data_IF_575626153345
#
_entry.id   IF_575626153345
#
_cell.length_a   1.000
_cell.length_b   1.000
_cell.length_c   1.000
_cell.angle_alpha   90.00
_cell.angle_beta   90.00
_cell.angle_gamma   90.00
#
_symmetry.space_group_name_H-M   'P 1'
#
loop_
_entity.id
_entity.type
_entity.pdbx_description
1 polymer ?
#
# COMPACT_ATOMS: atom_id res chain seq x y z
N UNK A 1 -19.98 -47.61 -1.75
CA UNK A 1 -19.25 -48.21 -0.16
C UNK A 1 -18.13 -47.11 0.23
N UNK A 2 -16.73 -47.16 -0.62
CA UNK A 2 -15.56 -46.74 -0.46
C UNK A 2 -15.44 -45.55 0.20
N UNK A 3 -15.99 -44.25 -0.57
CA UNK A 3 -15.79 -42.68 -0.39
C UNK A 3 -16.29 -42.54 0.73
N UNK A 4 -16.96 -43.13 1.65
CA UNK A 4 -17.80 -42.92 3.24
C UNK A 4 -16.70 -43.02 4.26
N UNK A 5 -15.87 -44.53 4.05
CA UNK A 5 -14.78 -45.09 4.63
C UNK A 5 -13.30 -44.47 4.34
N UNK A 6 -13.14 -43.79 3.26
CA UNK A 6 -11.75 -42.91 3.31
C UNK A 6 -12.33 -41.47 3.85
N UNK A 7 -13.30 -41.06 3.94
CA UNK A 7 -13.24 -39.85 4.71
C UNK A 7 -13.56 -40.07 6.00
N UNK A 8 -13.89 -41.04 6.77
CA UNK A 8 -13.86 -40.95 8.16
C UNK A 8 -12.34 -41.79 8.54
N UNK A 9 -11.72 -42.24 7.58
CA UNK A 9 -9.91 -42.09 8.06
C UNK A 9 -9.15 -40.95 8.07
N UNK A 10 -9.27 -40.12 7.22
CA UNK A 10 -8.80 -38.83 7.14
C UNK A 10 -9.57 -38.09 7.67
N UNK A 11 -9.26 -38.05 9.30
CA UNK A 11 -10.08 -36.67 9.99
C UNK A 11 -10.34 -35.77 9.98
N UNK A 12 -11.46 -35.33 8.71
CA UNK A 12 -11.92 -33.80 8.13
C UNK A 12 -12.01 -32.88 9.15
N UNK A 13 -11.35 -32.13 10.01
CA UNK A 13 -11.70 -30.84 10.75
C UNK A 13 -12.84 -30.17 10.52
N UNK A 14 -13.62 -30.67 11.45
CA UNK A 14 -14.78 -29.55 11.57
C UNK A 14 -14.85 -28.66 12.80
N UNK A 15 -15.44 -27.54 12.22
CA UNK A 15 -16.21 -26.69 13.23
C UNK A 15 -14.65 -25.70 14.00
N UNK A 16 -14.79 -25.92 15.38
CA UNK A 16 -13.77 -24.61 16.44
C UNK A 16 -12.40 -25.78 15.92
N UNK A 17 -12.04 -26.70 15.29
CA UNK A 17 -10.64 -27.71 15.00
C UNK A 17 -10.18 -27.17 14.09
N UNK A 18 -10.89 -26.85 12.81
CA UNK A 18 -10.42 -25.88 11.76
C UNK A 18 -9.88 -24.30 12.16
N UNK A 19 -10.76 -23.55 13.26
CA UNK A 19 -10.25 -22.23 14.07
C UNK A 19 -9.21 -22.08 14.69
N UNK A 20 -8.85 -23.57 15.24
CA UNK A 20 -7.19 -23.95 16.45
C UNK A 20 -6.51 -23.96 14.83
N UNK A 21 -6.09 -24.71 13.79
CA UNK A 21 -5.45 -25.05 12.75
C UNK A 21 -5.18 -23.66 12.01
N UNK A 22 -6.31 -22.56 11.93
CA UNK A 22 -5.99 -21.76 10.98
C UNK A 22 -5.00 -20.30 12.48
N UNK A 23 -5.81 -20.91 13.92
CA UNK A 23 -4.67 -20.08 14.79
C UNK A 23 -3.67 -20.23 14.83
N UNK A 24 -3.16 -21.57 14.79
CA UNK A 24 -1.66 -22.27 14.98
C UNK A 24 -1.20 -21.65 13.48
N UNK A 25 -1.98 -21.94 12.33
CA UNK A 25 -1.08 -21.19 11.20
C UNK A 25 -0.92 -19.23 11.41
N UNK A 26 -1.69 -18.68 12.05
CA UNK A 26 -1.02 -17.46 11.67
C UNK A 26 -0.10 -17.39 12.91
N UNK A 27 -0.02 -17.67 13.71
CA UNK A 27 1.05 -17.96 14.98
C UNK A 27 2.13 -18.34 14.07
N UNK A 28 1.98 -19.51 13.40
CA UNK A 28 3.09 -19.89 13.05
C UNK A 28 4.08 -19.20 11.84
N UNK A 29 3.02 -18.60 10.93
CA UNK A 29 3.28 -17.38 9.90
C UNK A 29 4.13 -15.91 10.80
N UNK A 30 3.21 -15.59 11.60
CA UNK A 30 4.02 -14.29 12.42
C UNK A 30 5.55 -15.25 13.47
N UNK A 31 5.82 -16.25 13.80
CA UNK A 31 6.75 -16.79 14.68
C UNK A 31 8.29 -17.18 13.88
N UNK A 32 7.66 -17.65 12.40
CA UNK A 32 8.65 -17.80 11.65
C UNK A 32 9.65 -16.89 10.92
N UNK A 33 8.58 -15.60 10.78
CA UNK A 33 8.81 -14.57 9.98
C UNK A 33 10.03 -13.84 11.16
N UNK A 34 9.12 -13.29 12.41
CA UNK A 34 9.99 -12.52 13.19
C UNK A 34 11.04 -13.16 14.14
N UNK A 35 10.98 -14.36 14.34
CA UNK A 35 11.83 -14.78 15.29
C UNK A 35 12.95 -15.80 14.37
N UNK A 36 12.35 -16.58 13.49
CA UNK A 36 13.20 -17.46 12.93
C UNK A 36 13.97 -16.67 11.08
N UNK A 37 13.37 -15.76 11.49
CA UNK A 37 14.05 -14.71 9.89
C UNK A 37 13.54 -15.26 8.77
N UNK A 38 12.93 -16.85 8.40
CA UNK A 38 12.21 -16.36 7.21
C UNK A 38 11.67 -16.01 5.93
N UNK A 39 12.07 -15.98 5.53
CA UNK A 39 11.74 -15.08 4.08
C UNK A 39 9.78 -15.46 4.14
N UNK A 40 9.58 -13.73 3.81
CA UNK A 40 7.61 -14.20 4.01
C UNK A 40 7.05 -14.97 2.77
N UNK A 41 7.80 -15.60 1.49
CA UNK A 41 7.12 -15.98 0.48
C UNK A 41 7.39 -17.22 0.89
N UNK A 42 8.46 -18.07 1.32
CA UNK A 42 8.75 -19.32 1.87
C UNK A 42 7.52 -20.12 2.94
N UNK A 43 7.85 -18.73 3.77
CA UNK A 43 6.70 -19.00 5.20
C UNK A 43 5.21 -19.32 4.55
N UNK A 44 4.61 -18.57 3.79
CA UNK A 44 3.38 -18.54 3.32
C UNK A 44 3.29 -19.80 2.37
N UNK A 45 3.90 -20.27 1.94
CA UNK A 45 3.73 -21.84 0.84
C UNK A 45 4.34 -22.94 2.17
N UNK A 46 5.19 -22.80 3.04
CA UNK A 46 5.51 -23.76 3.98
C UNK A 46 3.91 -23.69 4.70
N UNK A 47 3.39 -23.09 5.57
CA UNK A 47 2.40 -22.59 6.37
C UNK A 47 0.97 -23.13 5.43
N UNK A 48 0.55 -22.56 4.38
CA UNK A 48 0.01 -23.28 3.54
C UNK A 48 -0.22 -24.12 3.24
N UNK A 49 0.75 -24.95 3.15
CA UNK A 49 0.76 -26.77 3.13
C UNK A 49 0.39 -27.13 4.22
N UNK A 50 0.90 -27.10 5.31
CA UNK A 50 0.78 -27.66 6.62
C UNK A 50 -0.57 -27.51 6.82
N UNK A 51 -1.39 -25.94 6.49
CA UNK A 51 -2.95 -25.67 7.32
C UNK A 51 -3.82 -26.34 5.83
N UNK A 52 -3.06 -27.27 4.84
CA UNK A 52 -4.18 -28.04 3.90
C UNK A 52 -4.21 -29.24 4.60
N UNK A 53 -2.99 -29.52 5.08
CA UNK A 53 -2.93 -30.65 5.26
C UNK A 53 -3.49 -31.10 7.07
N UNK A 54 -3.57 -30.10 7.26
CA UNK A 54 -4.21 -30.50 8.84
C UNK A 54 -5.46 -30.31 8.73
N UNK A 55 -5.98 -29.33 7.86
CA UNK A 55 -7.34 -29.13 7.37
C UNK A 55 -8.21 -30.38 6.85
N UNK A 56 -7.30 -31.52 6.42
CA UNK A 56 -7.35 -33.16 5.59
C UNK A 56 -8.16 -32.42 4.35
N UNK A 57 -7.22 -31.43 3.68
CA UNK A 57 -7.45 -31.40 2.05
C UNK A 57 -6.44 -32.33 1.24
N UNK A 58 -7.24 -33.09 0.03
CA UNK A 58 -6.36 -33.91 -0.58
C UNK A 58 -4.90 -33.32 -0.85
N UNK A 59 -4.05 -34.15 -1.27
CA UNK A 59 -2.51 -33.50 -1.06
C UNK A 59 -2.36 -32.46 -2.73
N UNK A 60 -2.63 -33.24 -3.73
CA UNK A 60 -2.74 -32.67 -4.64
C UNK A 60 -3.89 -31.26 -5.04
N UNK A 61 -4.31 -31.51 -4.64
CA UNK A 61 -5.53 -29.90 -4.16
C UNK A 61 -4.83 -28.89 -3.66
N UNK A 62 -4.49 -29.02 -2.62
CA UNK A 62 -3.27 -28.50 -1.72
C UNK A 62 -2.62 -27.54 -2.63
N UNK A 63 -1.58 -28.00 -3.45
CA UNK A 63 -0.59 -27.43 -4.18
C UNK A 63 -1.39 -26.61 -4.76
N UNK A 64 -2.44 -27.41 -5.98
CA UNK A 64 -3.63 -26.58 -6.91
C UNK A 64 -4.00 -25.52 -6.39
N UNK A 65 -4.73 -25.55 -5.08
CA UNK A 65 -5.08 -24.55 -4.27
C UNK A 65 -4.12 -23.26 -4.20
N UNK A 66 -3.10 -23.57 -3.50
CA UNK A 66 -2.04 -22.56 -3.88
C UNK A 66 -2.13 -21.73 -4.85
N UNK A 67 -1.41 -22.95 -5.94
CA UNK A 67 -1.37 -22.33 -7.26
C UNK A 67 -2.06 -21.46 -7.87
N UNK A 68 -3.47 -22.24 -7.53
CA UNK A 68 -4.54 -20.98 -8.24
C UNK A 68 -4.77 -19.36 -7.85
N UNK A 69 -4.44 -19.31 -6.74
CA UNK A 69 -4.60 -18.55 -5.64
C UNK A 69 -3.56 -17.46 -5.71
N UNK A 70 -2.36 -18.00 -6.06
CA UNK A 70 -0.97 -17.44 -6.70
C UNK A 70 -0.96 -16.93 -7.54
N UNK A 71 -1.12 -17.81 -8.56
CA UNK A 71 -1.34 -17.40 -9.96
C UNK A 71 -2.28 -16.21 -10.39
N UNK A 72 -3.72 -16.36 -9.95
CA UNK A 72 -4.53 -14.88 -9.83
C UNK A 72 -4.30 -13.92 -9.53
N UNK A 73 -3.57 -13.72 -8.39
CA UNK A 73 -3.28 -12.75 -7.81
C UNK A 73 -1.83 -11.96 -8.43
N UNK A 74 -0.91 -13.00 -8.69
CA UNK A 74 0.11 -12.26 -9.93
C UNK A 74 -0.47 -11.70 -10.45
N UNK A 75 -0.94 -12.48 -11.74
CA UNK A 75 -1.39 -12.22 -12.83
C UNK A 75 -1.89 -10.62 -13.11
N UNK A 76 -2.30 -10.05 -12.16
CA UNK A 76 -3.58 -8.69 -11.96
C UNK A 76 -1.83 -7.91 -11.49
N UNK A 77 -1.00 -8.25 -10.44
CA UNK A 77 -0.55 -7.81 -9.59
C UNK A 77 0.91 -7.40 -10.42
N UNK A 78 1.46 -7.95 -10.79
CA UNK A 78 2.58 -7.77 -11.66
C UNK A 78 2.13 -6.53 -12.93
N UNK A 79 1.47 -6.72 -13.28
CA UNK A 79 1.21 -5.39 -14.34
C UNK A 79 0.58 -4.58 -13.58
N UNK A 80 0.35 -4.04 -12.24
CA UNK A 80 -0.04 -2.74 -11.60
C UNK A 80 1.13 -2.10 -11.19
N UNK A 81 2.05 -2.61 -10.30
CA UNK A 81 2.80 -2.89 -9.59
C UNK A 81 4.07 -2.40 -10.75
N UNK A 82 4.52 -2.85 -12.16
CA UNK A 82 5.74 -3.00 -12.89
C UNK A 82 5.04 -1.31 -13.42
N UNK A 83 4.07 -1.34 -14.29
CA UNK A 83 4.05 -0.35 -14.34
C UNK A 83 3.63 0.78 -13.94
N UNK A 84 3.26 1.04 -12.07
CA UNK A 84 3.27 2.06 -10.81
C UNK A 84 4.65 2.46 -11.39
N UNK A 85 5.56 1.01 -11.00
CA UNK A 85 7.21 1.76 -10.57
C UNK A 85 7.61 2.15 -11.75
N UNK A 86 7.67 1.31 -12.88
CA UNK A 86 7.86 2.37 -14.57
C UNK A 86 7.66 3.98 -13.86
N UNK A 87 6.48 4.50 -14.44
CA UNK A 87 5.88 5.90 -14.25
C UNK A 87 6.46 6.09 -13.22
N UNK A 88 6.93 5.97 -11.75
CA UNK A 88 7.70 6.20 -10.82
C UNK A 88 8.96 6.66 -10.85
N UNK A 89 9.86 6.08 -11.87
CA UNK A 89 11.04 5.76 -12.13
C UNK A 89 11.25 6.78 -13.20
N UNK A 90 10.24 7.62 -14.30
CA UNK A 90 9.86 8.10 -15.10
C UNK A 90 9.85 9.60 -14.69
N UNK A 91 9.33 9.92 -13.23
CA UNK A 91 9.06 10.87 -12.41
C UNK A 91 10.49 11.22 -11.85
N UNK A 92 11.28 10.08 -11.52
CA UNK A 92 12.30 10.49 -10.68
C UNK A 92 13.40 10.92 -11.65
N UNK A 93 13.74 10.17 -12.60
CA UNK A 93 14.89 10.35 -13.69
C UNK A 93 14.59 12.22 -14.25
N UNK A 94 13.61 12.48 -14.54
CA UNK A 94 12.79 13.56 -15.35
C UNK A 94 13.12 14.34 -14.36
N UNK A 95 12.76 14.88 -13.02
CA UNK A 95 13.09 15.99 -12.21
C UNK A 95 11.60 16.04 -11.77
N UNK A 96 10.49 15.27 -12.06
CA UNK A 96 9.42 15.44 -12.02
C UNK A 96 8.59 16.05 -10.43
N UNK A 97 9.44 14.69 -9.11
CA UNK A 97 8.90 15.21 -8.35
C UNK A 97 9.74 16.22 -7.76
N UNK A 98 10.92 16.97 -8.10
CA UNK A 98 11.29 18.04 -7.60
C UNK A 98 10.67 19.12 -7.85
N UNK A 99 10.21 19.22 -9.16
CA UNK A 99 9.14 19.95 -9.46
C UNK A 99 7.91 20.60 -9.05
N UNK A 100 7.41 19.35 -8.49
CA UNK A 100 5.97 19.31 -7.72
C UNK A 100 6.49 19.68 -6.41
N UNK A 101 7.58 19.30 -5.55
CA UNK A 101 8.03 20.02 -4.52
C UNK A 101 8.26 21.30 -4.19
N UNK A 102 8.79 21.84 -5.56
CA UNK A 102 9.75 23.65 -5.60
C UNK A 102 7.98 24.53 -6.06
N UNK A 103 7.61 23.81 -6.74
CA UNK A 103 5.84 24.60 -6.87
C UNK A 103 5.07 24.86 -5.53
N UNK A 104 4.99 23.59 -5.01
CA UNK A 104 4.14 23.60 -3.90
C UNK A 104 4.60 24.33 -2.65
N UNK A 105 6.16 24.21 -2.29
CA UNK A 105 6.68 24.92 -1.40
C UNK A 105 6.39 26.50 -1.55
N UNK A 106 6.38 26.91 -3.59
CA UNK A 106 6.40 28.45 -3.50
C UNK A 106 5.06 28.97 -3.05
N UNK A 107 3.98 28.54 -3.57
CA UNK A 107 3.12 27.98 -3.01
C UNK A 107 2.32 28.67 -1.84
N UNK A 108 2.92 27.56 -0.97
CA UNK A 108 2.41 27.88 0.61
C UNK A 108 3.69 28.52 1.58
N UNK A 109 4.41 28.81 0.62
CA UNK A 109 5.21 29.80 1.07
C UNK A 109 6.34 28.96 2.99
N UNK A 110 7.47 29.64 2.99
CA UNK A 110 8.07 29.04 4.21
C UNK A 110 7.37 28.79 5.54
N UNK A 111 6.28 29.29 5.97
CA UNK A 111 5.64 29.09 7.18
C UNK A 111 4.93 28.31 6.96
N UNK A 112 4.34 27.68 6.08
CA UNK A 112 3.73 26.88 5.48
C UNK A 112 4.16 25.92 5.02
N UNK A 113 5.39 25.32 5.27
CA UNK A 113 6.46 24.00 4.17
C UNK A 113 5.58 22.95 4.67
N UNK A 114 5.27 22.79 6.00
CA UNK A 114 4.60 21.27 6.18
C UNK A 114 3.64 20.99 5.66
N UNK A 115 2.86 21.82 5.43
CA UNK A 115 1.29 21.57 4.49
C UNK A 115 1.81 21.10 2.97
N UNK A 116 2.79 22.15 2.33
CA UNK A 116 3.67 21.70 1.46
C UNK A 116 3.99 20.30 0.58
N UNK A 117 4.86 20.02 2.28
CA UNK A 117 5.42 18.82 2.30
C UNK A 117 4.40 17.34 2.39
N UNK A 118 3.28 17.44 3.08
CA UNK A 118 2.40 16.50 2.86
C UNK A 118 1.65 16.34 1.66
N UNK A 119 1.29 17.65 0.87
CA UNK A 119 0.59 17.16 -0.18
C UNK A 119 1.72 17.00 -1.61
N UNK A 120 2.89 17.66 -1.37
CA UNK A 120 4.14 16.75 -2.53
C UNK A 120 4.17 15.67 -2.02
N UNK A 121 4.07 14.80 -1.12
CA UNK A 121 4.11 13.36 -0.42
C UNK A 121 3.29 12.98 -1.43
N UNK A 122 1.76 13.25 -0.44
CA UNK A 122 0.22 12.66 -1.33
C UNK A 122 0.45 12.15 -2.98
N UNK A 123 0.86 13.65 -3.54
CA UNK A 123 0.75 13.42 -5.02
C UNK A 123 1.96 12.86 -5.85
N UNK A 124 3.21 12.82 -4.93
CA UNK A 124 4.47 11.69 -5.86
C UNK A 124 4.18 10.31 -5.41
N UNK A 125 3.78 10.36 -4.21
CA UNK A 125 3.41 8.64 -3.86
C UNK A 125 2.44 8.01 -4.74
N UNK A 126 1.91 8.98 -4.82
CA UNK A 126 0.51 7.72 -6.00
C UNK A 126 0.87 6.64 -6.65
N UNK A 127 2.27 7.27 -7.22
CA UNK A 127 2.42 5.64 -8.49
C UNK A 127 3.32 4.84 -7.78
N UNK A 128 3.98 5.16 -6.48
CA UNK A 128 5.58 4.57 -6.23
C UNK A 128 5.32 4.03 -4.31
N UNK A 129 5.80 2.64 -4.42
CA UNK A 129 5.75 2.24 -3.14
C UNK A 129 6.94 3.63 -2.03
N UNK A 130 5.83 3.04 -1.07
CA UNK A 130 6.42 4.37 0.17
C UNK A 130 8.31 4.41 0.38
N UNK A 131 9.11 3.26 0.23
CA UNK A 131 10.36 3.35 0.55
C UNK A 131 11.19 4.05 -0.39
N UNK A 132 10.39 3.86 -1.98
CA UNK A 132 10.91 4.87 -3.43
C UNK A 132 10.51 6.58 -2.88
N UNK A 133 9.23 7.08 -3.08
CA UNK A 133 8.73 7.65 -2.67
C UNK A 133 9.71 8.76 -1.73
N UNK A 134 10.26 8.14 -0.36
CA UNK A 134 10.72 8.53 0.99
C UNK A 134 12.10 8.64 0.22
N UNK A 135 13.23 7.82 -0.25
CA UNK A 135 13.96 8.20 -0.83
C UNK A 135 14.04 9.55 -2.20
N UNK A 136 13.43 9.30 -2.82
CA UNK A 136 13.32 10.47 -3.85
C UNK A 136 12.56 12.12 -3.06
N UNK A 137 11.91 11.71 -2.14
CA UNK A 137 11.65 12.93 -1.15
C UNK A 137 12.44 13.63 0.14
N UNK A 138 13.35 12.64 0.39
CA UNK A 138 14.24 13.18 1.46
C UNK A 138 15.47 14.30 1.68
N UNK A 139 15.91 14.11 0.36
CA UNK A 139 17.19 15.35 0.23
C UNK A 139 16.40 16.09 -0.19
N UNK A 140 14.94 16.34 -0.74
CA UNK A 140 14.33 17.55 -0.85
C UNK A 140 14.01 18.32 0.31
N UNK A 141 13.96 17.77 1.46
CA UNK A 141 13.12 17.60 2.53
C UNK A 141 14.54 18.51 3.47
N UNK A 142 15.31 18.00 3.30
CA UNK A 142 16.70 18.29 3.62
C UNK A 142 16.99 19.31 3.10
N UNK A 143 17.02 19.59 2.21
CA UNK A 143 17.40 21.02 1.43
C UNK A 143 16.54 22.34 2.29
N UNK A 144 15.29 21.70 1.55
CA UNK A 144 13.87 22.61 2.40
C UNK A 144 14.05 22.97 3.84
N UNK A 145 14.56 22.41 4.87
CA UNK A 145 14.65 22.32 6.41
C UNK A 145 15.63 23.29 6.29
N UNK A 146 17.18 22.73 5.66
CA UNK A 146 18.39 23.73 5.74
C UNK A 146 17.88 25.26 5.25
N UNK A 147 17.64 25.61 3.80
CA UNK A 147 17.22 26.64 3.49
C UNK A 147 16.47 27.71 4.66
N UNK A 148 15.22 27.11 4.98
CA UNK A 148 14.12 27.46 5.93
C UNK A 148 14.59 27.74 7.12
N UNK A 149 15.80 27.00 7.80
CA UNK A 149 15.96 27.17 9.19
C UNK A 149 15.01 26.05 9.96
N UNK A 150 13.92 25.46 9.57
CA UNK A 150 13.00 24.71 10.09
C UNK A 150 13.40 23.67 10.70
N UNK A 151 13.02 23.09 11.63
CA UNK A 151 13.22 21.07 12.26
C UNK A 151 12.91 20.15 10.88
N UNK A 152 14.00 19.40 10.97
CA UNK A 152 13.71 18.18 9.76
C UNK A 152 12.34 17.59 10.51
N UNK A 153 12.11 17.10 11.43
CA UNK A 153 10.83 16.44 12.04
C UNK A 153 9.39 17.58 11.44
N UNK A 154 9.39 18.74 11.37
CA UNK A 154 8.50 20.15 10.93
C UNK A 154 8.19 19.30 9.28
N UNK A 155 9.45 19.04 8.68
CA UNK A 155 9.45 19.05 7.50
C UNK A 155 9.30 17.83 6.56
N UNK A 156 9.62 16.44 7.38
CA UNK A 156 9.77 15.11 7.16
C UNK A 156 8.45 14.27 7.29
N UNK A 157 8.02 14.93 8.92
CA UNK A 157 6.76 14.35 9.05
C UNK A 157 5.73 14.19 8.56
N UNK A 158 5.64 15.37 8.24
CA UNK A 158 3.67 15.44 6.91
C UNK A 158 4.55 14.63 5.76
N UNK A 159 5.64 14.82 5.48
CA UNK A 159 6.31 14.07 3.89
C UNK A 159 6.01 12.71 4.66
N UNK A 160 6.41 11.53 5.37
CA UNK A 160 6.20 10.13 5.85
C UNK A 160 4.65 10.19 5.81
N UNK A 161 3.87 11.58 7.14
CA UNK A 161 2.66 10.91 6.59
C UNK A 161 1.58 10.94 5.32
N UNK A 162 2.12 11.69 4.38
CA UNK A 162 1.14 11.52 3.38
C UNK A 162 1.23 10.49 2.29
N UNK A 163 3.35 9.86 2.35
CA UNK A 163 3.02 8.90 1.59
C UNK A 163 2.82 7.33 2.42
N UNK A 164 2.48 7.54 3.64
CA UNK A 164 1.75 6.37 4.38
C UNK A 164 0.55 6.53 4.07
N UNK A 165 -0.32 7.50 4.28
CA UNK A 165 -1.73 7.57 3.86
C UNK A 165 -1.88 7.06 2.35
N UNK A 166 -1.21 7.68 1.62
CA UNK A 166 -1.13 7.13 0.46
C UNK A 166 -1.28 5.54 0.13
N UNK A 167 -0.05 4.99 0.38
CA UNK A 167 0.37 3.30 0.74
C UNK A 167 -0.87 3.15 0.85
N UNK A 168 -1.54 2.89 1.87
CA UNK A 168 -2.62 1.77 2.70
C UNK A 168 -4.21 2.57 2.26
N UNK A 169 -4.14 3.55 1.79
CA UNK A 169 -5.61 4.23 1.81
C UNK A 169 -5.91 4.61 0.04
N UNK A 170 -5.31 5.17 -0.79
CA UNK A 170 -5.45 5.84 -2.06
C UNK A 170 -4.74 5.14 -3.12
N UNK A 171 -5.75 4.21 -3.76
CA UNK A 171 -5.40 3.65 -5.62
C UNK A 171 -4.77 5.08 -6.37
N UNK A 172 -4.24 4.50 -7.22
CA UNK A 172 -3.78 3.74 -7.88
C UNK A 172 -2.06 3.05 -7.29
N UNK A 173 -2.20 3.39 -6.02
CA UNK A 173 -0.55 2.65 -5.25
C UNK A 173 -1.27 1.40 -4.85
N UNK A 174 -0.09 0.69 -5.17
CA UNK A 174 -0.11 -0.52 -5.53
C UNK A 174 -0.27 -1.86 -4.77
N UNK A 175 -0.32 -1.02 -3.08
CA UNK A 175 -1.09 -1.95 -2.30
C UNK A 175 -2.71 -1.48 -2.02
N UNK A 176 -2.93 -0.65 -1.82
CA UNK A 176 -4.13 -0.33 -2.17
C UNK A 176 -5.32 -0.99 -3.30
N UNK A 177 -4.59 -0.58 -4.51
CA UNK A 177 -5.35 -1.67 -5.59
C UNK A 177 -4.84 -3.19 -4.96
N UNK A 178 -4.42 -3.42 -4.42
CA UNK A 178 -4.12 -5.41 -4.39
C UNK A 178 -6.03 -5.46 -3.20
N UNK A 179 -5.98 -4.74 -2.48
CA UNK A 179 -7.23 -5.08 -1.57
C UNK A 179 -8.32 -4.46 -2.50
N UNK A 180 -8.21 -3.43 -3.13
CA UNK A 180 -9.72 -2.99 -4.01
C UNK A 180 -10.04 -4.40 -5.13
N UNK A 181 -8.71 -5.22 -5.85
CA UNK A 181 -9.02 -5.95 -6.42
C UNK A 181 -9.42 -8.00 -5.27
N UNK A 182 -8.54 -8.07 -3.86
CA UNK A 182 -9.21 -8.48 -3.05
C UNK A 182 -10.79 -8.66 -2.90
N UNK A 183 -11.29 -7.65 -2.51
CA UNK A 183 -12.56 -7.32 -1.99
C UNK A 183 -13.65 -7.11 -3.56
N UNK A 184 -13.07 -7.09 -4.70
CA UNK A 184 -13.43 -6.97 -5.68
C UNK A 184 -14.73 -5.16 -5.92
N UNK A 185 -13.88 -3.99 -4.61
CA UNK A 185 -14.08 -2.84 -4.55
C UNK A 185 -14.57 -1.50 -5.87
N UNK A 186 -14.84 -1.33 -6.48
CA UNK A 186 -15.07 0.06 -7.24
C UNK A 186 -13.77 0.72 -7.12
N UNK A 187 -13.08 1.24 -7.96
CA UNK A 187 -11.97 1.53 -7.72
C UNK A 187 -11.83 3.11 -8.33
N UNK A 188 -13.27 3.75 -8.62
CA UNK A 188 -13.19 4.79 -8.62
C UNK A 188 -13.82 5.21 -7.40
N UNK A 189 -15.01 4.55 -6.53
CA UNK A 189 -15.46 5.01 -5.24
C UNK A 189 -14.25 5.29 -3.99
N UNK A 190 -12.88 3.97 -4.24
CA UNK A 190 -12.28 3.37 -3.40
C UNK A 190 -11.48 5.07 -3.44
N UNK A 191 -10.87 4.68 -4.64
CA UNK A 191 -10.21 6.59 -5.05
C UNK A 191 -10.95 8.10 -3.76
N UNK A 192 -12.27 8.17 -4.49
CA UNK A 192 -13.00 8.85 -3.94
C UNK A 192 -13.08 8.54 -2.06
N UNK A 193 -13.69 7.60 -1.67
CA UNK A 193 -13.34 7.16 -0.02
C UNK A 193 -11.78 7.70 0.46
N UNK A 194 -10.63 7.15 -0.16
CA UNK A 194 -9.24 6.78 -0.24
C UNK A 194 -9.22 8.59 0.02
N UNK A 195 -9.67 9.61 -0.79
CA UNK A 195 -8.87 11.05 -0.84
C UNK A 195 -10.09 11.38 1.19
N UNK A 196 -11.30 11.03 0.67
CA UNK A 196 -12.10 11.56 2.01
C UNK A 196 -11.82 11.57 3.10
N UNK A 197 -11.16 10.28 3.35
CA UNK A 197 -10.49 9.58 4.60
C UNK A 197 -9.57 9.82 5.04
N UNK A 198 -8.47 9.45 3.95
CA UNK A 198 -6.86 9.85 3.48
C UNK A 198 -6.59 11.36 3.61
N UNK A 199 -7.31 12.30 3.13
CA UNK A 199 -6.46 14.18 3.60
C UNK A 199 -6.49 13.84 4.73
N UNK A 200 -7.50 13.73 6.04
CA UNK A 200 -8.11 14.20 6.83
C UNK A 200 -7.31 13.41 7.99
N UNK A 201 -6.83 12.05 7.69
CA UNK A 201 -5.48 11.02 8.34
C UNK A 201 -4.01 11.98 7.97
N UNK A 202 -3.59 12.68 7.16
CA UNK A 202 -2.70 12.77 6.68
C UNK A 202 -2.72 14.43 7.35
N UNK A 203 -3.25 15.48 7.39
CA UNK A 203 -3.70 16.27 8.18
C UNK A 203 -3.59 16.06 9.77
N UNK A 204 -4.06 15.39 10.19
CA UNK A 204 -3.87 15.04 11.83
C UNK A 204 -2.08 14.61 12.34
N UNK A 205 -1.85 13.12 11.17
CA UNK A 205 -0.56 12.64 11.62
C UNK A 205 0.32 13.23 11.32
N UNK A 206 0.34 14.06 10.26
CA UNK A 206 1.62 14.81 9.92
C UNK A 206 1.74 16.19 9.89
N UNK A 207 1.34 17.33 9.34
CA UNK A 207 1.24 18.67 9.94
C UNK A 207 1.12 18.81 11.45
N UNK A 208 -0.14 18.84 11.79
CA UNK A 208 -0.72 18.73 12.91
C UNK A 208 -0.11 18.02 14.20
N UNK A 209 0.54 17.12 13.98
CA UNK A 209 1.10 16.01 14.71
C UNK A 209 2.87 16.60 14.58
N UNK A 210 3.26 16.37 13.87
CA UNK A 210 4.90 17.69 13.39
C UNK A 210 4.68 18.89 13.95
N UNK A 211 3.53 19.81 14.39
CA UNK A 211 3.62 21.13 14.92
C UNK A 211 4.01 20.48 16.65
N UNK A 212 3.44 19.49 16.82
CA UNK A 212 2.91 18.97 18.37
C UNK A 212 4.35 19.12 18.72
N UNK A 213 5.38 17.75 17.81
CA UNK A 213 5.90 17.33 17.91
C UNK A 213 7.81 17.31 17.76
N UNK A 214 8.04 18.48 16.94
CA UNK A 214 9.04 19.16 16.64
C UNK A 214 9.82 19.37 16.90
N UNK A 215 9.48 20.68 18.70
CA UNK A 215 9.65 21.46 19.54
C UNK A 215 10.12 20.29 20.86
N UNK A 216 9.72 19.66 20.95
CA UNK A 216 9.91 18.28 22.17
C UNK A 216 11.03 17.29 21.63
N UNK A 217 11.53 17.26 20.49
CA UNK A 217 12.40 16.11 19.70
C UNK A 217 13.53 16.86 19.38
N UNK A 218 14.35 17.16 19.90
CA UNK A 218 15.79 17.42 18.86
C UNK A 218 16.51 16.62 18.64
N UNK A 219 16.84 16.64 17.23
CA UNK A 219 17.36 15.87 16.24
C UNK A 219 19.06 16.36 16.39
N UNK A 220 19.54 15.15 15.85
CA UNK A 220 21.25 15.13 15.84
C UNK A 220 21.46 16.26 14.45
N UNK A 221 21.61 17.36 14.66
CA UNK A 221 22.04 18.20 13.64
C UNK A 221 23.50 17.57 12.90
N UNK A 222 24.24 16.74 13.58
CA UNK A 222 25.48 16.51 12.46
C UNK A 222 25.11 14.57 11.98
N UNK A 223 24.13 14.48 11.26
CA UNK A 223 23.33 13.61 10.61
C UNK A 223 24.19 13.70 9.13
N UNK A 224 25.33 12.05 8.93
CA UNK A 224 26.22 12.00 8.63
C UNK A 224 25.88 11.51 7.17
N UNK A 225 24.15 11.16 6.75
CA UNK A 225 23.40 10.83 5.54
C UNK A 225 22.90 11.95 5.14
N UNK A 226 22.47 13.25 6.41
CA UNK A 226 22.33 14.47 5.76
C UNK A 226 22.98 14.93 5.37
N UNK A 227 24.65 15.48 5.60
CA UNK A 227 25.77 15.86 5.00
C UNK A 227 26.13 15.59 3.71
N UNK A 228 25.83 14.49 3.62
CA UNK A 228 25.79 13.43 2.36
C UNK A 228 25.07 14.05 1.26
N UNK A 229 24.01 13.76 1.36
CA UNK A 229 22.81 13.88 0.44
C UNK A 229 22.57 15.81 0.31
N UNK A 230 23.02 16.47 0.79
CA UNK A 230 23.22 18.22 0.84
C UNK A 230 24.48 18.28 0.25
N UNK A 231 25.80 17.66 -0.32
CA UNK A 231 26.67 17.80 -0.33
C UNK A 231 26.76 17.44 -2.22
N UNK A 232 25.88 15.92 -2.11
CA UNK A 232 25.82 15.13 -4.00
C UNK A 232 24.89 16.04 -4.10
N UNK A 233 24.21 17.18 -3.97
CA UNK A 233 23.01 17.60 -4.98
C UNK A 233 22.96 18.58 -5.67
N UNK A 234 22.97 18.11 -7.17
CA UNK A 234 22.72 18.70 -8.23
C UNK A 234 21.80 19.40 -8.44
N UNK A 235 21.16 20.20 -7.81
CA UNK A 235 19.71 20.84 -8.26
C UNK A 235 19.47 21.20 -9.62
N UNK A 236 18.68 20.67 -10.17
CA UNK A 236 18.43 20.53 -11.56
C UNK A 236 17.87 22.29 -11.64
N UNK A 237 18.54 23.18 -12.76
CA UNK A 237 18.24 24.32 -12.85
C UNK A 237 16.16 24.15 -13.36
N UNK A 238 15.61 25.75 -12.70
CA UNK A 238 14.58 25.52 -12.95
C UNK A 238 14.11 25.28 -14.51
N UNK A 239 14.65 25.22 -15.68
CA UNK A 239 14.24 25.43 -16.62
C UNK A 239 14.73 23.74 -17.26
N UNK A 240 15.63 22.85 -16.40
CA UNK A 240 15.84 21.43 -16.64
C UNK A 240 14.69 20.88 -16.03
N UNK A 241 14.10 21.39 -15.42
CA UNK A 241 13.18 20.63 -14.86
C UNK A 241 11.62 20.40 -15.93
N UNK A 242 10.84 19.68 -15.71
CA UNK A 242 9.22 19.42 -16.59
C UNK A 242 8.43 20.55 -16.05
N UNK A 243 7.35 21.28 -17.06
CA UNK A 243 6.96 22.42 -16.28
C UNK A 243 5.69 21.83 -15.21
N UNK A 244 5.03 21.89 -14.20
CA UNK A 244 4.35 21.81 -13.36
C UNK A 244 3.16 20.94 -13.79
N UNK A 245 2.10 22.13 -14.61
CA UNK A 245 1.17 21.12 -15.23
C UNK A 245 1.20 19.90 -16.19
N UNK A 246 2.69 19.70 -17.15
CA UNK A 246 2.91 18.28 -17.49
C UNK A 246 3.01 17.47 -16.72
N UNK A 247 3.70 17.67 -15.61
CA UNK A 247 3.88 17.11 -14.31
C UNK A 247 2.60 16.56 -13.58
N UNK A 248 2.00 17.27 -13.32
CA UNK A 248 0.70 16.83 -12.05
C UNK A 248 -0.23 16.14 -13.17
N UNK A 249 -0.46 16.57 -14.58
CA UNK A 249 -0.85 15.59 -15.69
C UNK A 249 -0.57 14.44 -15.59
N UNK A 250 0.83 13.90 -16.09
CA UNK A 250 1.20 12.89 -16.16
C UNK A 250 1.09 12.14 -15.05
N UNK A 251 1.29 12.49 -13.58
CA UNK A 251 1.13 11.75 -12.52
C UNK A 251 -0.32 11.18 -11.88
N UNK A 252 -1.06 12.29 -12.50
CA UNK A 252 -3.02 12.36 -12.09
C UNK A 252 -3.54 11.63 -12.99
N UNK A 253 -2.72 11.14 -14.61
CA UNK A 253 -3.59 10.29 -15.48
C UNK A 253 -4.06 9.11 -15.14
N UNK A 254 -3.24 8.19 -14.60
CA UNK A 254 -4.03 6.89 -14.22
C UNK A 254 -5.27 7.28 -13.07
N UNK A 255 -5.09 8.23 -12.17
CA UNK A 255 -6.71 8.36 -11.21
C UNK A 255 -7.37 8.53 -12.53
N UNK A 256 -6.81 9.74 -13.00
CA UNK A 256 -8.18 10.83 -13.66
C UNK A 256 -8.73 9.33 -14.92
N UNK A 257 -8.21 8.77 -15.34
CA UNK A 257 -8.89 7.65 -15.93
C UNK A 257 -9.47 6.77 -15.31
N UNK A 258 -8.99 5.79 -13.90
CA UNK A 258 -9.86 5.03 -13.45
C UNK A 258 -10.82 5.66 -12.87
N UNK A 259 -11.11 7.25 -12.45
CA UNK A 259 -12.16 7.75 -11.81
C UNK A 259 -13.56 8.38 -13.49
N UNK A 260 -13.41 8.40 -14.39
CA UNK A 260 -13.73 8.45 -15.69
C UNK A 260 -14.31 6.98 -16.21
N UNK A 261 -13.62 5.83 -16.19
CA UNK A 261 -14.05 4.65 -15.97
C UNK A 261 -15.19 4.06 -15.13
N UNK A 262 -14.76 4.22 -13.72
CA UNK A 262 -15.75 4.05 -12.37
C UNK A 262 -17.01 4.82 -12.83
N UNK A 263 -17.56 6.43 -13.61
CA UNK A 263 -18.26 6.74 -13.31
C UNK A 263 -18.74 6.56 -14.85
N UNK A 264 -18.62 5.77 -15.74
CA UNK A 264 -19.24 5.80 -17.14
C UNK A 264 -20.48 5.31 -16.77
N UNK A 265 -21.06 4.49 -16.41
CA UNK A 265 -22.14 4.43 -16.37
C UNK A 265 -23.24 5.69 -15.57
N UNK A 266 -23.10 6.58 -15.64
CA UNK A 266 -22.99 7.94 -15.24
C UNK A 266 -23.42 8.92 -16.34
N UNK A 267 -22.59 8.66 -17.42
CA UNK A 267 -22.66 9.04 -18.67
C UNK A 267 -23.12 8.75 -19.73
N UNK A 268 -22.97 7.37 -19.80
CA UNK A 268 -23.44 6.28 -21.04
C UNK A 268 -24.33 5.29 -20.32
N UNK A 269 -25.38 4.76 -21.21
CA UNK A 269 -25.98 3.58 -20.75
C UNK A 269 -25.46 2.46 -20.98
N UNK A 270 -25.19 1.54 -19.78
CA UNK A 270 -24.54 0.45 -19.65
C UNK A 270 -24.36 -0.59 -20.77
N UNK A 271 -23.43 -0.95 -20.98
CA UNK A 271 -23.05 -2.48 -22.51
C UNK A 271 -23.19 -1.33 -23.68
N UNK A 272 -23.23 -0.19 -24.07
CA UNK A 272 -22.93 0.37 -24.92
C UNK A 272 -21.64 0.63 -25.76
N UNK A 273 -21.32 0.94 -26.65
CA UNK A 273 -19.79 0.69 -27.02
C UNK A 273 -18.81 2.36 -26.12
N UNK A 274 -19.39 3.31 -26.28
CA UNK A 274 -18.74 4.36 -25.72
C UNK A 274 -18.36 3.89 -24.29
N UNK A 275 -19.90 3.79 -23.44
CA UNK A 275 -19.42 2.89 -21.94
C UNK A 275 -18.60 1.97 -21.48
N UNK A 276 -18.04 0.95 -22.43
CA UNK A 276 -17.48 -0.48 -23.06
C UNK A 276 -15.87 0.27 -22.97
N UNK A 277 -16.07 1.30 -23.42
CA UNK A 277 -14.99 2.05 -24.14
C UNK A 277 -14.21 3.11 -22.67
N UNK A 278 -14.62 3.55 -21.90
CA UNK A 278 -14.34 4.82 -20.47
C UNK A 278 -14.13 3.42 -19.81
N UNK A 279 -14.92 2.51 -19.74
CA UNK A 279 -14.76 1.22 -17.97
C UNK A 279 -13.46 0.30 -18.88
N UNK A 280 -13.28 0.57 -20.40
CA UNK A 280 -11.70 -0.72 -20.63
C UNK A 280 -10.37 0.94 -20.21
N UNK A 281 -10.82 1.64 -20.82
CA UNK A 281 -9.42 2.55 -20.32
C UNK A 281 -9.57 3.16 -18.60
N UNK A 282 -10.46 2.68 -18.15
CA UNK A 282 -10.16 2.83 -16.66
C UNK A 282 -9.94 1.86 -15.88
N UNK A 283 -9.89 0.86 -16.67
CA UNK A 283 -8.94 -0.23 -15.86
C UNK A 283 -7.95 -0.06 -14.93
N UNK A 284 -7.50 -0.45 -14.21
CA UNK A 284 -6.26 -0.24 -13.72
C UNK A 284 -4.83 -0.48 -14.39
N UNK A 285 -4.69 -1.75 -15.40
CA UNK A 285 -3.72 -2.03 -16.32
C UNK A 285 -3.84 -1.20 -17.58
N UNK A 286 -4.42 -1.04 -18.09
CA UNK A 286 -4.78 0.19 -19.33
C UNK A 286 -4.45 1.44 -18.52
N UNK A 287 -5.17 1.92 -17.49
CA UNK A 287 -5.03 3.52 -17.11
C UNK A 287 -3.29 3.56 -16.84
N UNK A 288 -2.90 2.78 -16.07
CA UNK A 288 -1.05 2.73 -15.51
C UNK A 288 -0.41 2.39 -17.05
N UNK A 289 -0.91 1.54 -18.06
CA UNK A 289 -0.46 1.46 -19.15
C UNK A 289 0.11 2.61 -20.36
N UNK A 290 -1.35 3.31 -20.25
CA UNK A 290 -1.47 4.76 -20.67
C UNK A 290 -0.53 5.34 -20.23
N UNK A 291 -0.40 5.97 -18.64
CA UNK A 291 0.18 6.61 -18.19
C UNK A 291 1.60 6.26 -18.33
N UNK A 292 1.71 5.33 -18.11
CA UNK A 292 3.81 5.26 -18.43
C UNK A 292 4.29 5.68 -19.79
N UNK A 293 3.00 5.07 -21.22
CA UNK A 293 3.46 5.58 -22.24
C UNK A 293 3.52 6.77 -23.01
N UNK A 294 2.38 8.10 -21.92
CA UNK A 294 3.05 9.13 -22.18
C UNK A 294 4.13 9.90 -21.23
N UNK A 295 4.68 8.92 -20.24
CA UNK A 295 5.33 9.57 -19.56
C UNK A 295 6.53 9.01 -20.16
N UNK A 296 7.14 8.26 -21.02
CA UNK A 296 7.61 8.50 -21.84
C UNK A 296 8.19 9.49 -22.89
N UNK A 297 6.80 9.87 -23.53
CA UNK A 297 7.21 11.76 -23.66
C UNK A 297 7.40 12.72 -22.81
N UNK A 298 6.40 12.58 -22.02
CA UNK A 298 6.42 14.03 -21.12
C UNK A 298 7.34 13.67 -20.30
N UNK A 299 8.08 12.87 -19.50
CA UNK A 299 8.92 12.83 -18.62
C UNK A 299 10.46 12.06 -19.42
N UNK A 300 10.31 11.48 -20.44
CA UNK A 300 11.28 10.90 -21.82
C UNK A 300 11.83 12.07 -22.98
N UNK A 301 11.64 11.35 -23.76
CA UNK A 301 11.57 12.44 -24.51
C UNK A 301 11.86 14.04 -24.84
N UNK A 302 11.09 14.63 -24.25
CA UNK A 302 10.86 16.07 -24.21
C UNK A 302 11.88 16.40 -23.04
N UNK A 303 12.64 15.90 -22.25
CA UNK A 303 13.82 15.82 -21.02
C UNK A 303 15.20 14.99 -21.49
N UNK A 304 14.87 15.33 -23.43
CA UNK A 304 16.21 14.77 -23.74
C UNK A 304 16.62 13.35 -23.71
N UNK A 305 16.44 12.51 -23.36
CA UNK A 305 16.22 11.11 -23.18
C UNK A 305 16.06 9.92 -24.39
N UNK A 306 17.32 9.26 -24.38
CA UNK A 306 16.49 8.46 -25.91
C UNK A 306 16.27 7.47 -25.24
N UNK A 307 15.64 6.29 -26.81
CA UNK A 307 14.57 5.09 -25.82
C UNK A 307 15.71 4.41 -25.09
N UNK A 308 17.23 3.91 -25.21
CA UNK A 308 17.69 2.92 -24.64
C UNK A 308 17.93 3.43 -23.33
N UNK A 309 17.96 5.00 -22.85
CA UNK A 309 18.07 4.95 -21.58
C UNK A 309 16.67 5.16 -21.06
N UNK A 310 15.61 5.46 -21.84
CA UNK A 310 14.05 5.09 -21.26
C UNK A 310 13.79 3.14 -20.65
N UNK A 311 14.64 2.53 -21.92
CA UNK A 311 14.42 0.94 -22.16
C UNK A 311 15.11 0.83 -20.46
N UNK A 312 16.35 1.07 -20.22
CA UNK A 312 17.15 1.04 -19.18
C UNK A 312 16.31 1.68 -17.91
N UNK A 313 15.65 2.63 -17.63
CA UNK A 313 14.85 3.15 -16.35
C UNK A 313 13.98 1.81 -16.09
N UNK A 314 13.40 1.68 -17.48
CA UNK A 314 12.00 0.29 -17.21
C UNK A 314 13.21 -0.59 -16.51
N UNK A 315 14.14 -1.04 -17.26
CA UNK A 315 14.59 -2.19 -16.70
C UNK A 315 14.82 -2.24 -15.32
N UNK A 316 15.68 -1.36 -14.94
CA UNK A 316 16.26 -1.34 -13.42
C UNK A 316 15.53 -0.87 -12.62
N UNK A 317 14.13 -0.75 -12.43
CA UNK A 317 13.27 -0.50 -11.58
C UNK A 317 12.35 -1.80 -11.02
N UNK A 318 12.47 -2.78 -11.98
CA UNK A 318 11.87 -3.81 -11.36
C UNK A 318 12.25 -4.80 -10.45
N UNK A 319 13.42 -4.77 -10.52
CA UNK A 319 14.41 -5.84 -9.61
C UNK A 319 13.94 -5.19 -8.15
N UNK A 320 13.85 -4.61 -7.99
CA UNK A 320 13.25 -4.30 -6.56
C UNK A 320 12.18 -4.49 -6.14
N UNK A 321 10.97 -4.59 -6.71
CA UNK A 321 10.29 -5.02 -6.78
C UNK A 321 9.55 -6.36 -7.06
N UNK A 322 10.50 -7.22 -7.22
CA UNK A 322 10.25 -8.76 -7.52
C UNK A 322 9.73 -9.20 -6.45
N UNK A 323 10.67 -9.36 -5.18
CA UNK A 323 10.28 -10.18 -4.21
C UNK A 323 8.94 -9.69 -3.48
N UNK A 324 8.31 -8.69 -3.37
CA UNK A 324 7.42 -7.85 -3.05
C UNK A 324 6.44 -8.50 -3.91
N UNK A 325 6.28 -8.60 -4.84
CA UNK A 325 5.18 -9.42 -6.10
C UNK A 325 5.10 -11.09 -5.74
N UNK A 326 6.43 -11.38 -5.38
CA UNK A 326 6.23 -12.93 -5.15
C UNK A 326 5.42 -13.16 -3.64
N UNK A 327 5.49 -12.52 -2.93
CA UNK A 327 5.05 -12.44 -1.78
C UNK A 327 3.69 -11.88 -1.62
N UNK A 328 3.19 -11.03 -2.69
CA UNK A 328 1.84 -11.22 -2.52
C UNK A 328 1.36 -12.04 -3.33
N UNK A 329 1.94 -12.81 -4.37
CA UNK A 329 1.37 -13.68 -4.95
C UNK A 329 1.16 -15.19 -4.04
N UNK A 330 1.90 -15.36 -2.76
CA UNK A 330 2.05 -16.05 -2.03
C UNK A 330 1.05 -16.23 -1.22
N UNK A 331 0.46 -14.70 -0.74
CA UNK A 331 -0.86 -13.99 -0.07
C UNK A 331 -2.02 -14.77 -0.48
N UNK A 332 -2.41 -14.71 -1.87
CA UNK A 332 -3.04 -14.68 -2.70
C UNK A 332 -3.05 -16.68 -2.67
N UNK A 333 -2.21 -17.33 -2.66
CA UNK A 333 -2.52 -18.89 -2.88
C UNK A 333 -2.79 -19.14 -1.08
N UNK A 334 -2.21 -18.41 0.28
CA UNK A 334 -2.31 -18.82 1.49
C UNK A 334 -3.88 -18.60 1.51
N UNK A 335 -4.88 -17.45 1.08
CA UNK A 335 -6.06 -17.13 1.21
C UNK A 335 -6.84 -18.62 0.43
N UNK A 336 -6.62 -19.13 -1.24
CA UNK A 336 -6.81 -19.52 -1.59
C UNK A 336 -7.29 -21.09 -1.11
N UNK A 337 -5.80 -21.53 0.22
CA UNK A 337 -6.33 -22.64 0.34
C UNK A 337 -6.99 -22.79 1.86
N UNK A 338 -6.78 -21.07 2.49
CA UNK A 338 -8.21 -21.22 3.72
C UNK A 338 -9.34 -21.33 2.99
N UNK A 339 -9.92 -20.92 2.01
CA UNK A 339 -11.49 -20.85 1.35
C UNK A 339 -11.73 -22.35 1.15
N UNK A 340 -10.76 -23.34 0.56
CA UNK A 340 -10.93 -24.25 -0.20
C UNK A 340 -10.69 -25.53 0.91
N UNK A 341 -10.32 -25.11 2.19
CA UNK A 341 -9.71 -25.88 3.36
C UNK A 341 -11.11 -26.29 3.76
N UNK A 342 -11.98 -24.96 3.49
CA UNK A 342 -13.40 -24.40 5.04
C UNK A 342 -12.90 -24.05 5.75
N UNK A 343 -12.00 -23.16 5.94
CA UNK A 343 -11.42 -22.47 7.07
C UNK A 343 -12.51 -21.31 6.95
N UNK A 344 -12.25 -20.75 6.20
CA UNK A 344 -13.33 -19.31 5.67
C UNK A 344 -14.69 -19.43 6.57
N UNK A 345 -15.17 -20.79 6.21
CA UNK A 345 -16.62 -20.52 6.30
C UNK A 345 -16.77 -20.55 8.10
N UNK A 346 -15.79 -21.23 8.80
CA UNK A 346 -16.07 -21.31 10.25
C UNK A 346 -15.30 -19.77 10.72
N UNK A 347 -14.34 -19.28 10.54
CA UNK A 347 -14.56 -17.72 10.78
C UNK A 347 -15.48 -16.57 10.06
N UNK A 348 -16.02 -17.11 9.14
CA UNK A 348 -17.61 -16.49 9.05
C UNK A 348 -18.48 -16.51 10.16
N UNK A 349 -18.34 -18.13 10.36
CA UNK A 349 -19.76 -18.64 11.42
C UNK A 349 -19.59 -17.88 12.69
N UNK A 350 -18.28 -17.60 13.42
CA UNK A 350 -17.57 -17.20 14.78
C UNK A 350 -17.96 -15.44 14.43
N UNK A 351 -17.57 -15.23 13.25
CA UNK A 351 -17.66 -13.61 13.11
C UNK A 351 -19.29 -12.85 13.01
N UNK A 352 -20.16 -13.75 12.17
CA UNK A 352 -21.66 -13.28 12.61
C UNK A 352 -21.68 -13.72 13.86
N UNK A 353 -21.72 -14.33 14.49
CA UNK A 353 -22.01 -15.41 15.92
C UNK A 353 -21.75 -14.04 16.82
N UNK A 354 -20.60 -13.82 16.59
CA UNK A 354 -19.97 -12.51 17.63
C UNK A 354 -20.40 -11.55 17.56
N UNK A 355 -21.28 -10.81 16.40
CA UNK A 355 -21.50 -9.64 15.89
C UNK A 355 -20.61 -8.80 15.45
N UNK A 356 -19.32 -8.86 15.16
CA UNK A 356 -18.35 -8.52 14.46
C UNK A 356 -18.25 -7.60 13.10
N UNK A 357 -18.23 -6.49 13.27
CA UNK A 357 -17.87 -5.20 12.12
C UNK A 357 -16.66 -6.00 11.40
N UNK A 358 -17.03 -6.54 10.21
CA UNK A 358 -16.35 -6.73 9.34
C UNK A 358 -14.84 -5.79 8.48
N UNK A 359 -15.53 -4.23 8.93
CA UNK A 359 -14.76 -2.76 8.89
C UNK A 359 -14.03 -3.04 10.03
N UNK A 360 -14.02 -3.72 11.37
CA UNK A 360 -13.23 -3.80 12.24
C UNK A 360 -11.91 -5.05 12.92
N UNK A 361 -12.88 -5.71 11.85
CA UNK A 361 -12.43 -7.57 11.77
C UNK A 361 -11.01 -7.40 10.65
N UNK A 362 -11.51 -6.60 9.49
CA UNK A 362 -10.53 -5.98 8.79
C UNK A 362 -9.31 -5.45 9.12
N UNK A 363 -9.24 -4.73 9.69
CA UNK A 363 -8.65 -3.74 10.24
C UNK A 363 -7.79 -4.11 11.44
N UNK A 364 -8.39 -5.56 12.61
CA UNK A 364 -7.72 -5.71 13.14
C UNK A 364 -6.99 -6.92 12.53
N UNK A 365 -7.20 -7.70 12.09
CA UNK A 365 -6.36 -9.18 11.33
C UNK A 365 -5.16 -8.37 10.54
N UNK A 366 -5.24 -6.71 9.74
CA UNK A 366 -4.16 -6.36 9.25
C UNK A 366 -3.26 -6.14 10.21
N UNK A 367 -3.77 -5.11 11.55
CA UNK A 367 -3.33 -4.67 12.57
C UNK A 367 -2.07 -5.57 13.22
N UNK A 368 -2.38 -6.94 13.48
CA UNK A 368 -2.20 -7.69 14.19
C UNK A 368 -0.87 -8.45 12.84
N UNK A 369 -1.15 -8.65 12.12
CA UNK A 369 0.22 -9.34 10.75
C UNK A 369 0.73 -7.71 10.84
N UNK A 370 0.49 -6.84 10.31
CA UNK A 370 1.61 -5.79 10.60
C UNK A 370 2.47 -5.17 11.86
N UNK A 371 1.82 -5.61 13.33
CA UNK A 371 2.82 -5.71 14.08
C UNK A 371 3.68 -6.57 14.18
N UNK A 372 3.54 -7.96 13.62
CA UNK A 372 4.15 -9.04 13.66
C UNK A 372 5.51 -9.54 12.54
N UNK A 373 5.28 -8.94 11.39
CA UNK A 373 5.62 -8.99 10.62
C UNK A 373 6.84 -7.71 9.33
N UNK A 374 6.30 -6.65 10.39
CA UNK A 374 6.65 -4.95 10.54
C UNK A 374 6.34 -4.78 8.37
N UNK A 375 5.85 -5.56 8.03
CA UNK A 375 5.61 -4.86 6.59
C UNK A 375 4.26 -4.47 6.26
N UNK A 376 3.75 -3.39 6.35
CA UNK A 376 2.29 -2.90 5.71
C UNK A 376 2.29 -3.45 3.90
N UNK A 377 2.78 -3.74 3.29
CA UNK A 377 2.60 -4.57 1.96
C UNK A 377 1.90 -5.82 2.78
N UNK A 378 3.10 -6.66 3.10
CA UNK A 378 2.79 -8.03 3.56
C UNK A 378 1.43 -8.27 4.16
N UNK A 379 0.96 -7.22 5.95
CA UNK A 379 0.08 -7.14 6.58
C UNK A 379 -1.10 -6.75 5.83
N UNK A 380 -1.35 -6.02 4.75
CA UNK A 380 -2.37 -5.86 3.82
C UNK A 380 -2.85 -6.91 3.03
N UNK A 381 -1.43 -7.40 2.21
CA UNK A 381 -2.02 -8.54 1.44
C UNK A 381 -2.59 -9.96 2.02
N UNK A 382 -1.71 -10.51 3.23
CA UNK A 382 -2.31 -11.35 3.71
C UNK A 382 -3.55 -11.37 4.72
N UNK A 383 -3.38 -9.76 4.90
CA UNK A 383 -4.78 -9.92 5.59
C UNK A 383 -6.32 -9.63 4.93
N UNK A 384 -5.70 -9.32 3.20
CA UNK A 384 -7.01 -9.53 2.18
C UNK A 384 -7.47 -11.14 1.93
N UNK A 385 -6.39 -11.67 1.73
CA UNK A 385 -6.44 -12.83 1.79
C UNK A 385 -7.21 -14.05 3.35
N UNK A 386 -7.60 -13.46 4.30
CA UNK A 386 -8.78 -14.10 5.05
C UNK A 386 -9.78 -13.43 5.49
N UNK A 387 -9.86 -11.98 4.90
CA UNK A 387 -10.74 -11.21 5.34
C UNK A 387 -11.72 -11.03 4.15
N UNK A 388 -11.46 -11.44 3.03
CA UNK A 388 -12.37 -11.71 1.33
C UNK A 388 -13.04 -12.58 1.61
N UNK A 389 -12.73 -14.11 1.85
CA UNK A 389 -13.46 -14.80 2.15
C UNK A 389 -14.75 -14.59 3.09
N UNK A 390 -14.50 -14.14 4.23
CA UNK A 390 -15.06 -13.34 5.27
C UNK A 390 -16.44 -12.33 4.92
N UNK A 391 -16.12 -11.27 4.15
CA UNK A 391 -16.73 -10.66 3.97
C UNK A 391 -17.69 -10.75 2.38
N UNK A 392 -17.37 -11.48 1.64
CA UNK A 392 -18.43 -12.44 1.05
C UNK A 392 -19.19 -13.34 1.72
N UNK A 393 -19.21 -13.94 2.36
CA UNK A 393 -19.71 -14.47 3.37
C UNK A 393 -20.77 -13.94 4.34
N UNK A 394 -20.57 -12.65 4.77
CA UNK A 394 -21.24 -11.73 5.28
C UNK A 394 -22.14 -11.38 5.11
N UNK A 395 -22.74 -11.23 3.57
CA UNK A 395 -23.66 -10.56 2.52
C UNK A 395 -23.88 -9.27 2.48
N UNK A 396 -23.37 -8.42 1.77
CA UNK A 396 -23.84 -7.08 1.49
C UNK A 396 -23.72 -6.15 2.68
N UNK A 397 -23.38 -6.53 3.80
CA UNK A 397 -23.34 -5.28 4.69
C UNK A 397 -22.92 -4.31 4.83
N UNK A 398 -21.72 -4.27 4.42
CA UNK A 398 -20.57 -3.43 3.95
C UNK A 398 -20.17 -3.53 2.82
N UNK A 399 -19.85 -1.61 2.53
CA UNK A 399 -19.34 -1.83 1.34
C UNK A 399 -18.01 -1.88 1.07
N UNK A 400 -17.49 -2.66 0.52
CA UNK A 400 -16.11 -2.92 0.33
C UNK A 400 -15.06 -1.97 -0.24
N UNK A 401 -15.58 -1.05 -0.63
CA UNK A 401 -14.25 -0.08 -0.71
C UNK A 401 -13.86 0.51 1.03
N UNK A 402 -14.92 0.34 1.88
CA UNK A 402 -15.00 0.95 3.02
C UNK A 402 -14.21 -0.22 3.80
N UNK A 403 -14.18 -1.73 3.53
CA UNK A 403 -13.50 -2.53 4.00
C UNK A 403 -11.64 -2.48 3.55
N UNK A 404 -11.82 -2.20 2.08
CA UNK A 404 -10.26 -1.34 1.54
C UNK A 404 -9.72 -0.62 2.80
N UNK A 405 -10.13 0.34 2.73
CA UNK A 405 -9.82 1.25 3.98
C UNK A 405 -9.61 0.92 4.97
N UNK A 406 -10.82 0.16 5.54
CA UNK A 406 -10.28 -0.27 7.12
C UNK A 406 -8.74 -1.03 7.27
N UNK A 407 -8.87 -1.96 6.46
CA UNK A 407 -7.89 -3.12 6.03
C UNK A 407 -6.27 -2.75 5.57
N UNK A 408 -6.33 -1.28 4.79
CA UNK A 408 -5.27 -0.38 4.36
C UNK A 408 -4.96 -0.20 5.59
N UNK A 409 -6.06 0.92 6.53
CA UNK A 409 -5.79 1.57 7.85
C UNK A 409 -4.95 0.95 8.99
N UNK A 410 -5.41 -0.58 9.31
CA UNK A 410 -4.86 -1.59 9.61
C UNK A 410 -3.21 -1.59 9.45
N UNK A 411 -2.99 -2.72 8.15
CA UNK A 411 -2.19 -2.13 7.96
C UNK A 411 -0.78 -1.19 8.21
N UNK A 412 -1.29 -0.37 8.41
CA UNK A 412 -0.14 1.01 9.10
C UNK A 412 0.09 0.89 10.20
N UNK A 413 -0.37 0.31 11.25
CA UNK A 413 -0.59 0.93 12.56
C UNK A 413 1.00 0.18 12.61
N UNK A 414 1.38 0.87 14.01
CA UNK A 414 2.45 0.94 14.97
C UNK A 414 4.02 0.26 14.07
N UNK A 415 4.61 1.31 13.18
CA UNK A 415 5.53 0.53 12.77
C UNK A 415 6.63 0.71 13.54
N UNK A 416 7.64 -0.42 13.87
CA UNK A 416 8.43 -0.37 14.88
C UNK A 416 9.89 -1.35 14.34
N UNK A 417 10.51 -1.69 15.37
CA UNK A 417 12.37 -2.36 14.44
C UNK A 417 12.38 -3.24 14.30
N UNK A 418 10.87 -4.39 13.66
CA UNK A 418 10.89 -5.32 12.81
C UNK A 418 10.35 -4.79 10.77
N UNK A 419 10.54 -3.39 11.15
CA UNK A 419 10.03 -2.57 9.86
C UNK A 419 11.24 -1.81 9.35
N UNK A 420 11.13 -2.40 7.69
CA UNK A 420 12.44 -1.56 7.14
C UNK A 420 12.38 -0.42 7.23
N UNK A 421 10.86 0.47 6.92
CA UNK A 421 10.51 1.66 7.41
C UNK A 421 10.61 2.33 8.43
N UNK A 422 10.74 2.01 9.21
CA UNK A 422 11.38 2.60 10.81
C UNK A 422 13.13 2.69 10.61
N UNK A 423 13.35 1.81 10.58
CA UNK A 423 15.00 1.89 10.16
C UNK A 423 15.19 3.05 8.81
N UNK A 424 14.72 3.28 8.17
CA UNK A 424 14.60 4.37 7.18
C UNK A 424 14.26 5.39 7.43
N UNK A 425 13.15 5.89 8.26
CA UNK A 425 13.09 6.91 8.88
C UNK A 425 14.17 7.11 9.97
N UNK A 426 14.59 6.27 11.08
CA UNK A 426 15.60 6.68 11.91
C UNK A 426 17.09 7.12 11.03
N UNK A 427 17.26 6.37 10.42
CA UNK A 427 19.09 6.88 9.92
C UNK A 427 18.51 8.14 9.14
N UNK A 428 17.74 8.33 8.10
CA UNK A 428 17.80 9.69 7.74
C UNK A 428 17.16 10.87 8.28
N UNK A 429 16.53 10.79 9.33
CA UNK A 429 16.52 11.79 10.06
C UNK A 429 17.29 11.85 11.44
N UNK A 430 18.32 10.75 11.37
CA UNK A 430 19.39 11.10 12.66
C UNK A 430 18.70 10.37 13.94
N UNK A 431 18.09 10.05 13.94
CA UNK A 431 16.80 9.54 15.49
C UNK A 431 17.47 8.44 16.08
N UNK A 432 17.52 8.59 17.24
CA UNK A 432 17.62 7.41 18.34
C UNK A 432 16.18 6.62 18.19
N UNK A 433 16.60 5.05 18.54
CA UNK A 433 15.31 4.41 18.71
C UNK A 433 14.06 4.55 18.89
N UNK A 434 14.35 5.11 20.43
CA UNK A 434 13.29 5.91 21.45
C UNK A 434 12.78 7.28 20.75
N UNK A 435 13.55 8.17 19.76
CA UNK A 435 12.83 9.35 18.99
C UNK A 435 11.77 8.55 18.23
N UNK A 436 12.26 7.59 17.57
CA UNK A 436 11.26 6.95 16.09
C UNK A 436 10.02 6.47 16.50
N UNK A 437 10.33 5.86 17.54
CA UNK A 437 8.82 5.52 18.38
C UNK A 437 7.91 6.30 18.90
N UNK A 438 8.57 7.53 19.41
CA UNK A 438 7.59 8.71 19.66
C UNK A 438 7.66 9.85 18.46
N UNK A 439 8.13 10.03 17.37
CA UNK A 439 7.49 10.16 15.99
C UNK A 439 7.19 9.43 14.71
N UNK A 440 7.80 8.29 14.43
CA UNK A 440 7.51 7.32 13.54
C UNK A 440 5.75 6.69 13.65
N UNK A 441 6.41 5.71 14.59
CA UNK A 441 5.58 4.65 15.14
C UNK A 441 4.21 5.57 15.31
N UNK A 442 4.42 6.41 16.33
CA UNK A 442 2.82 7.05 17.01
C UNK A 442 2.34 8.15 15.72
N UNK A 443 3.13 8.58 14.92
CA UNK A 443 2.56 8.87 13.18
C UNK A 443 1.63 7.45 12.85
N UNK A 444 2.20 6.86 12.58
CA UNK A 444 1.53 5.24 11.61
C UNK A 444 0.46 5.06 12.53
N UNK A 445 0.68 5.34 13.94
CA UNK A 445 -1.05 4.52 14.68
C UNK A 445 -1.65 5.86 15.05
N UNK A 446 -1.22 7.21 14.32
CA UNK A 446 -2.48 8.12 14.11
C UNK A 446 -3.20 7.64 12.91
N UNK A 447 -2.15 7.54 11.70
CA UNK A 447 -2.70 6.99 10.60
C UNK A 447 -3.88 6.01 10.99
N UNK A 448 -3.43 4.98 11.25
CA UNK A 448 -4.12 3.71 11.56
C UNK A 448 -5.30 4.09 12.61
N UNK A 449 -5.59 4.53 13.28
CA UNK A 449 -6.66 4.69 14.15
C UNK A 449 -7.32 6.12 13.43
N UNK A 450 -6.77 6.87 12.72
CA UNK A 450 -7.80 8.08 12.34
C UNK A 450 -8.73 7.87 11.30
N UNK A 451 -7.96 6.53 10.19
CA UNK A 451 -8.15 5.74 9.08
C UNK A 451 -9.16 5.21 9.53
N UNK A 452 -9.32 4.38 10.75
CA UNK A 452 -10.46 3.87 11.33
C UNK A 452 -11.19 4.10 11.19
N UNK A 453 -11.45 5.36 12.36
CA UNK A 453 -12.58 6.14 12.86
C UNK A 453 -13.24 6.92 11.69
N UNK A 454 -12.13 7.08 10.62
CA UNK A 454 -13.36 8.18 9.86
C UNK A 454 -13.37 7.21 8.21
N UNK A 455 -13.36 5.90 8.63
CA UNK A 455 -14.24 4.79 7.67
C UNK A 455 -15.28 4.73 8.65
N UNK A 456 -15.39 4.33 9.58
CA UNK A 456 -16.75 4.19 10.78
C UNK A 456 -17.55 5.04 10.19
N UNK A 457 -17.04 6.36 10.50
CA UNK A 457 -17.65 7.79 10.05
C UNK A 457 -18.35 7.40 8.55
N UNK A 458 -17.64 7.52 8.18
CA UNK A 458 -17.93 7.43 6.57
C UNK A 458 -19.24 6.36 6.15
N UNK A 459 -18.95 5.38 6.55
CA UNK A 459 -19.78 3.81 6.93
C UNK A 459 -21.23 4.23 7.23
N UNK A 460 -21.52 5.56 8.21
CA UNK A 460 -22.82 6.24 8.40
C UNK A 460 -23.48 6.83 7.37
N UNK A 461 -22.69 7.14 6.24
CA UNK A 461 -23.63 8.12 5.01
C UNK A 461 -23.46 6.98 3.83
N UNK A 462 -22.81 5.98 3.48
CA UNK A 462 -23.03 5.80 2.07
C UNK A 462 -23.11 4.24 2.45
#
# INVERSE_FOLDING_TARGET
>A
MNNSLEKSLMGVAHGSTLLIYALIAIVALIFMITRWKVYPFLVLIIVSLLLGLAAGMPMDQIVKSFETGNGNTLGHIAIVVGLGTMLGKMMAESGGAERVATTLIRWFGEKNIHWAMMFVAIIVGLPVFFEVGFVLLIPIAFNVAKRTGKSLLLVGLPMVAGLSVVHGLIPPHPAALLAVQAYHADIGRTIAYGLIVGIPTAIVAGPLFALLIHRAIKLNENNPLAAQFIGDMKIKSDSELPSFGITLFTILLPVILMLIGSWADLVFTPKTLPNNLLRFVGTSDVALLIAVLVSFWTFGARRGFNRAQIQKFCGDCLAPIAGITLIVGAGGGFGRVLMDSGISKEIVGVAQSAHLSPLLFGWFVAALIRLATGSATVAMTTACGIVAPVAAASGAAVSPELLVLATGSGSLIFSHVNDGGFWLIKEYFGMTVGQTFKTWSLCETIISLMGLGLTFALATVV
#
